data_IF_353721306931
#
_entry.id   IF_353721306931
#
_cell.length_a   1.000
_cell.length_b   1.000
_cell.length_c   1.000
_cell.angle_alpha   90.00
_cell.angle_beta   90.00
_cell.angle_gamma   90.00
#
_symmetry.space_group_name_H-M   'P 1'
#
loop_
_entity.id
_entity.type
_entity.pdbx_description
1 polymer ?
#
# COMPACT_ATOMS: atom_id res chain seq x y z
N UNK A 1 -6.02 5.63 -18.17
CA UNK A 1 -6.50 4.11 -17.93
C UNK A 1 -6.20 3.86 -16.74
N UNK A 2 -4.82 3.85 -16.19
CA UNK A 2 -4.94 2.97 -14.83
C UNK A 2 -5.20 3.84 -13.42
N UNK A 3 -5.13 5.03 -13.73
CA UNK A 3 -5.45 5.77 -12.57
C UNK A 3 -7.58 5.25 -12.42
N UNK A 4 -8.26 5.34 -13.40
CA UNK A 4 -9.20 5.13 -14.13
C UNK A 4 -9.63 3.29 -12.92
N UNK A 5 -8.97 2.28 -13.84
CA UNK A 5 -8.78 1.16 -12.98
C UNK A 5 -8.35 1.20 -11.58
N UNK A 6 -7.68 1.73 -11.10
CA UNK A 6 -7.20 2.16 -9.42
C UNK A 6 -8.19 2.38 -8.67
N UNK A 7 -8.96 3.61 -9.27
CA UNK A 7 -9.91 4.22 -8.79
C UNK A 7 -11.25 3.00 -7.74
N UNK A 8 -11.39 2.46 -8.60
CA UNK A 8 -12.54 1.12 -8.70
C UNK A 8 -11.80 -0.11 -7.87
N UNK A 9 -10.72 -0.49 -7.84
CA UNK A 9 -9.49 -1.36 -6.90
C UNK A 9 -9.49 -0.59 -5.40
N UNK A 10 -9.31 0.52 -5.33
CA UNK A 10 -9.54 1.12 -4.36
C UNK A 10 -10.58 1.13 -3.56
N UNK A 11 -11.77 1.46 -3.91
CA UNK A 11 -13.14 1.59 -3.44
C UNK A 11 -13.08 0.13 -3.15
N UNK A 12 -13.18 -0.61 -4.25
CA UNK A 12 -13.67 -2.33 -3.70
C UNK A 12 -12.46 -3.01 -2.77
N UNK A 13 -11.32 -2.44 -2.83
CA UNK A 13 -10.15 -2.50 -1.24
C UNK A 13 -10.61 -2.44 -0.20
N UNK A 14 -11.56 -1.15 -0.02
CA UNK A 14 -11.79 -0.62 1.28
C UNK A 14 -13.08 -1.61 1.52
N UNK A 15 -13.73 -1.60 0.49
CA UNK A 15 -15.16 -2.65 0.90
C UNK A 15 -14.70 -4.07 1.12
N UNK A 16 -13.67 -5.26 1.17
CA UNK A 16 -13.14 -5.91 1.71
C UNK A 16 -13.61 -6.81 0.47
N UNK A 17 -13.90 -6.69 -0.84
CA UNK A 17 -14.07 -7.45 -2.03
C UNK A 17 -13.17 -8.26 -2.63
N UNK A 18 -12.75 -9.22 -2.01
CA UNK A 18 -11.56 -9.96 -2.46
C UNK A 18 -11.68 -10.90 -2.10
N UNK A 19 -11.31 -12.19 -3.38
CA UNK A 19 -11.44 -13.09 -3.32
C UNK A 19 -10.49 -14.11 -2.69
N UNK A 20 -10.13 -15.26 -2.91
CA UNK A 20 -9.02 -16.45 -2.40
C UNK A 20 -7.84 -16.38 -3.42
N UNK A 21 -8.01 -15.88 -4.52
CA UNK A 21 -6.95 -15.44 -5.89
C UNK A 21 -7.22 -14.49 -6.32
N UNK A 22 -7.41 -13.02 -5.67
CA UNK A 22 -7.89 -11.68 -6.47
C UNK A 22 -8.53 -10.87 -5.90
N UNK A 23 -9.99 -10.57 -6.83
CA UNK A 23 -11.11 -9.73 -7.04
C UNK A 23 -12.43 -11.12 -6.93
N UNK A 24 -13.18 -10.60 -6.52
CA UNK A 24 -14.28 -10.80 -6.66
C UNK A 24 -15.17 -10.72 -7.78
N UNK A 25 -16.04 -11.25 -8.75
CA UNK A 25 -16.46 -11.34 -9.78
C UNK A 25 -17.23 -9.75 -10.25
N UNK A 26 -18.15 -9.37 -9.20
CA UNK A 26 -18.48 -8.24 -9.56
C UNK A 26 -17.72 -6.95 -9.79
N UNK A 27 -16.40 -6.84 -8.97
CA UNK A 27 -15.34 -5.93 -8.94
C UNK A 27 -14.81 -5.98 -10.48
N UNK A 28 -14.50 -6.98 -11.17
CA UNK A 28 -14.28 -6.74 -12.74
C UNK A 28 -15.33 -6.03 -13.49
N UNK A 29 -16.10 -6.51 -13.27
CA UNK A 29 -17.50 -6.15 -14.18
C UNK A 29 -17.50 -4.25 -13.61
N UNK A 30 -17.22 -4.19 -12.42
CA UNK A 30 -17.03 -2.19 -12.01
C UNK A 30 -15.76 -1.84 -12.83
N UNK A 31 -14.93 -2.71 -13.02
CA UNK A 31 -13.60 -2.21 -13.71
C UNK A 31 -13.81 -1.94 -15.23
N UNK A 32 -14.65 -2.76 -16.05
CA UNK A 32 -14.66 -2.93 -17.63
C UNK A 32 -15.39 -1.92 -17.13
N UNK A 33 -17.02 -1.62 -16.72
CA UNK A 33 -17.39 -0.51 -17.01
C UNK A 33 -17.31 0.52 -16.53
N UNK A 34 -16.41 1.21 -15.53
CA UNK A 34 -15.87 2.51 -15.22
C UNK A 34 -14.69 2.49 -16.34
N UNK A 35 -13.88 1.56 -16.38
CA UNK A 35 -12.81 2.35 -17.94
C UNK A 35 -13.34 2.39 -18.81
N UNK A 36 -14.43 1.64 -19.65
CA UNK A 36 -15.83 1.98 -20.39
C UNK A 36 -15.98 3.41 -20.54
N UNK A 37 -16.39 3.85 -19.77
CA UNK A 37 -17.32 5.36 -18.84
C UNK A 37 -16.30 6.08 -19.07
N UNK A 38 -14.90 6.36 -18.45
CA UNK A 38 -13.95 7.66 -18.37
C UNK A 38 -13.09 7.34 -19.59
N UNK A 39 -12.84 6.38 -19.97
CA UNK A 39 -11.85 6.66 -20.97
C UNK A 39 -11.85 6.07 -22.01
N UNK A 40 -13.60 5.57 -22.29
CA UNK A 40 -13.89 5.09 -24.19
C UNK A 40 -13.34 4.05 -24.41
N UNK A 41 -12.55 3.02 -23.69
CA UNK A 41 -11.80 2.00 -23.97
C UNK A 41 -12.65 0.48 -23.69
N UNK A 42 -12.93 -0.58 -24.40
CA UNK A 42 -12.82 -1.89 -23.95
C UNK A 42 -12.01 -2.53 -22.94
N UNK A 43 -12.01 -3.26 -22.69
CA UNK A 43 -11.08 -4.05 -21.60
C UNK A 43 -11.64 -5.26 -21.10
N UNK A 44 -10.79 -6.40 -20.95
CA UNK A 44 -11.51 -7.46 -20.68
C UNK A 44 -10.63 -7.85 -19.25
N UNK A 45 -11.04 -9.01 -18.66
CA UNK A 45 -10.99 -9.45 -17.34
C UNK A 45 -9.36 -9.70 -17.20
N UNK A 46 -8.85 -10.14 -18.38
CA UNK A 46 -7.24 -10.49 -18.63
C UNK A 46 -5.99 -9.50 -18.88
N UNK A 47 -7.13 -8.18 -19.45
CA UNK A 47 -5.97 -7.20 -19.09
C UNK A 47 -6.10 -6.53 -17.68
N UNK A 48 -7.08 -6.69 -17.45
CA UNK A 48 -7.17 -5.80 -15.15
C UNK A 48 -6.19 -6.67 -15.27
N UNK A 49 -6.34 -8.03 -15.03
CA UNK A 49 -5.48 -9.18 -14.50
C UNK A 49 -3.97 -8.64 -14.66
N UNK A 50 -3.51 -8.82 -16.04
CA UNK A 50 -2.33 -8.40 -16.67
C UNK A 50 -1.81 -7.22 -15.65
N UNK A 51 -2.81 -6.01 -15.25
CA UNK A 51 -2.69 -4.77 -14.93
C UNK A 51 -1.98 -5.01 -13.20
N UNK A 52 -3.38 -5.80 -12.70
CA UNK A 52 -2.71 -5.77 -11.36
C UNK A 52 -1.32 -6.40 -11.29
N UNK A 53 -1.35 -7.69 -11.76
CA UNK A 53 0.30 -7.99 -11.78
C UNK A 53 1.24 -7.17 -12.01
N UNK A 54 1.21 -6.32 -12.81
CA UNK A 54 2.32 -4.97 -12.62
C UNK A 54 2.07 -4.17 -11.62
N UNK A 55 1.07 -3.89 -11.18
CA UNK A 55 0.77 -3.04 -9.99
C UNK A 55 1.56 -4.11 -8.64
N UNK A 56 1.13 -5.40 -8.63
CA UNK A 56 2.08 -5.89 -7.46
C UNK A 56 3.36 -6.00 -7.36
N UNK A 57 4.55 -6.22 -9.00
CA UNK A 57 5.56 -6.13 -8.85
C UNK A 57 5.89 -4.65 -8.66
N UNK A 58 5.19 -3.41 -9.26
CA UNK A 58 5.81 -2.23 -8.51
C UNK A 58 6.03 -2.10 -7.37
N UNK A 59 4.55 -2.37 -6.65
CA UNK A 59 4.51 -2.47 -4.93
C UNK A 59 6.03 -3.22 -4.20
N UNK A 60 5.97 -4.64 -5.15
CA UNK A 60 7.36 -5.29 -4.49
C UNK A 60 8.53 -4.47 -4.50
N UNK A 61 8.91 -3.74 -5.68
CA UNK A 61 10.11 -3.21 -5.99
C UNK A 61 10.74 -2.33 -5.37
N UNK A 62 9.26 -1.57 -5.34
CA UNK A 62 9.55 -0.34 -4.52
C UNK A 62 9.62 0.12 -3.13
N UNK A 63 8.77 -0.90 -2.79
CA UNK A 63 7.99 -1.12 -1.28
C UNK A 63 9.54 -1.46 -0.46
N UNK A 64 10.74 -2.24 -1.40
CA UNK A 64 12.26 -2.77 -0.60
C UNK A 64 12.72 -1.84 -1.05
N UNK A 65 12.98 -0.70 -2.05
CA UNK A 65 13.77 0.31 -2.13
C UNK A 65 13.14 1.62 -0.78
N UNK A 66 12.42 1.78 -0.90
CA UNK A 66 11.52 2.60 -0.02
C UNK A 66 12.20 2.31 1.57
N UNK A 67 12.49 1.18 1.57
CA UNK A 67 12.85 0.31 3.26
C UNK A 67 14.04 0.62 3.35
N UNK A 68 15.25 1.09 2.48
CA UNK A 68 16.61 1.23 2.50
C UNK A 68 16.96 2.93 2.77
N UNK A 69 17.82 2.96 3.84
CA UNK A 69 18.07 4.35 4.14
C UNK A 69 18.77 5.04 2.55
N UNK A 70 18.33 6.77 2.91
CA UNK A 70 19.08 7.41 0.98
C UNK A 70 18.26 6.73 -0.40
N UNK A 71 16.77 6.54 0.30
CA UNK A 71 15.63 6.73 -0.93
C UNK A 71 14.34 6.90 0.06
N UNK A 72 13.76 7.83 -1.10
CA UNK A 72 12.89 8.52 -0.46
C UNK A 72 11.46 8.50 -1.88
N UNK A 73 10.40 8.92 -1.76
CA UNK A 73 9.05 9.17 -2.68
C UNK A 73 9.63 10.76 -3.38
N UNK A 74 9.83 11.04 -4.57
CA UNK A 74 9.36 12.22 -4.68
C UNK A 74 7.92 12.30 -5.82
N UNK A 75 7.39 13.03 -4.85
CA UNK A 75 5.88 13.22 -4.62
C UNK A 75 5.57 14.13 -6.06
N UNK A 76 6.41 15.48 -6.73
CA UNK A 76 5.90 16.00 -7.18
C UNK A 76 6.64 15.43 -9.05
N UNK A 77 7.39 14.41 -9.14
CA UNK A 77 7.73 14.08 -10.53
C UNK A 77 7.49 12.33 -10.66
N UNK A 78 6.67 11.95 -9.16
CA UNK A 78 6.07 10.39 -9.28
C UNK A 78 7.27 9.64 -9.70
N UNK A 79 8.69 9.37 -9.05
CA UNK A 79 9.60 9.10 -8.95
C UNK A 79 10.48 8.48 -8.09
N UNK A 80 11.13 8.17 -7.58
CA UNK A 80 12.38 7.66 -6.52
C UNK A 80 13.13 8.82 -6.29
N UNK A 81 13.09 9.68 -5.28
CA UNK A 81 14.24 10.25 -4.77
C UNK A 81 15.15 9.58 -3.97
N UNK A 82 16.46 9.65 -4.62
CA UNK A 82 18.24 8.95 -4.27
C UNK A 82 18.88 9.85 -3.69
N UNK A 83 18.75 9.52 -2.60
CA UNK A 83 19.98 10.87 -2.22
C UNK A 83 22.02 10.99 -2.21
N UNK A 84 21.86 10.03 -3.24
CA UNK A 84 23.32 10.12 -3.90
C UNK A 84 23.29 8.68 -4.98
N UNK A 85 24.24 9.01 -6.31
CA UNK A 85 24.34 7.78 -6.95
C UNK A 85 24.86 6.79 -6.55
N UNK A 86 25.82 7.15 -5.52
CA UNK A 86 26.66 5.79 -4.76
C UNK A 86 26.00 4.81 -4.02
N UNK A 87 24.48 5.91 -3.48
CA UNK A 87 23.76 5.28 -2.68
C UNK A 87 23.22 3.77 -3.61
N UNK A 88 22.50 4.27 -5.34
CA UNK A 88 21.84 3.68 -6.08
C UNK A 88 22.84 3.08 -6.14
N UNK A 89 23.86 3.01 -6.95
CA UNK A 89 24.88 2.01 -7.48
C UNK A 89 24.97 0.78 -6.63
N UNK A 90 25.75 1.14 -5.24
CA UNK A 90 25.18 -0.02 -4.03
C UNK A 90 24.11 -0.62 -4.37
N UNK A 91 22.91 -0.05 -4.03
CA UNK A 91 21.41 -0.48 -3.96
C UNK A 91 21.06 -1.57 -5.56
N UNK A 92 21.78 -1.21 -6.56
CA UNK A 92 21.66 -2.10 -7.70
C UNK A 92 22.57 -3.32 -7.75
N UNK A 93 23.69 -2.69 -7.74
CA UNK A 93 24.81 -4.16 -7.58
C UNK A 93 24.07 -5.46 -7.09
N UNK A 94 23.34 -5.39 -5.60
CA UNK A 94 22.87 -6.13 -5.06
C UNK A 94 21.08 -6.70 -5.97
N UNK A 95 20.67 -5.63 -6.44
CA UNK A 95 19.45 -5.72 -6.89
C UNK A 95 19.11 -5.27 -8.51
N UNK A 96 19.69 -6.01 -8.97
CA UNK A 96 20.02 -5.79 -10.72
C UNK A 96 18.93 -5.77 -11.12
N UNK A 97 17.68 -5.97 -10.91
CA UNK A 97 16.30 -6.20 -11.42
C UNK A 97 15.55 -4.82 -11.37
N UNK A 98 16.27 -4.13 -10.23
CA UNK A 98 16.27 -2.97 -9.74
C UNK A 98 16.27 -1.68 -10.73
N UNK A 99 17.25 -2.18 -11.28
CA UNK A 99 17.66 -1.13 -12.15
C UNK A 99 17.03 0.10 -12.99
N UNK A 100 15.92 -0.84 -13.60
CA UNK A 100 14.87 -0.11 -14.33
C UNK A 100 14.14 1.35 -13.55
N UNK A 101 14.13 1.50 -12.54
CA UNK A 101 13.29 1.85 -11.19
C UNK A 101 13.79 3.23 -10.77
N UNK A 102 15.04 3.32 -11.32
CA UNK A 102 15.84 4.73 -11.06
C UNK A 102 15.47 6.05 -11.62
N UNK A 103 14.67 5.69 -13.28
CA UNK A 103 13.95 6.78 -13.75
C UNK A 103 12.63 6.33 -14.41
N UNK A 104 12.27 5.37 -13.84
CA UNK A 104 10.67 5.24 -13.51
C UNK A 104 9.49 6.33 -13.52
N UNK A 105 8.71 6.16 -14.07
CA UNK A 105 7.81 7.14 -13.49
C UNK A 105 6.76 6.60 -13.17
N UNK A 106 5.98 6.20 -11.93
CA UNK A 106 5.01 5.35 -11.25
C UNK A 106 3.77 6.41 -10.61
N UNK A 107 3.18 6.87 -11.31
CA UNK A 107 1.81 8.00 -11.06
C UNK A 107 0.94 7.85 -9.92
N UNK A 108 0.68 5.94 -9.82
CA UNK A 108 -0.72 5.75 -9.16
C UNK A 108 0.23 5.14 -7.79
N UNK A 109 1.43 5.47 -7.23
CA UNK A 109 1.95 4.96 -6.43
C UNK A 109 1.13 4.69 -4.85
N UNK A 110 0.25 5.90 -4.75
CA UNK A 110 -0.49 5.76 -3.31
C UNK A 110 -1.42 4.59 -3.39
N UNK A 111 -2.30 4.67 -4.35
CA UNK A 111 -3.72 3.25 -4.91
C UNK A 111 -2.92 2.04 -4.63
N UNK A 112 -1.73 2.27 -5.51
CA UNK A 112 -0.91 0.55 -5.25
C UNK A 112 -0.48 0.83 -4.29
N UNK A 113 0.26 1.38 -2.85
CA UNK A 113 0.63 0.84 -2.06
C UNK A 113 -0.71 0.65 -0.79
N UNK A 114 -1.94 1.47 -0.96
CA UNK A 114 -3.15 1.01 -0.36
C UNK A 114 -3.44 -0.33 -0.83
N UNK A 115 -3.81 -0.85 -1.97
CA UNK A 115 -4.35 -2.07 -2.38
C UNK A 115 -3.02 -3.05 -1.77
N UNK A 116 -1.98 -2.98 -1.78
CA UNK A 116 -0.79 -4.12 -1.54
C UNK A 116 -0.39 -4.56 -0.48
N UNK A 117 -0.10 -3.09 0.14
CA UNK A 117 0.23 -3.01 1.79
C UNK A 117 -0.15 -4.16 2.52
N UNK A 118 0.54 -5.28 3.24
CA UNK A 118 0.80 -5.91 3.58
C UNK A 118 -0.42 -5.80 5.26
N UNK A 119 -0.76 -4.71 5.30
CA UNK A 119 -1.22 -4.59 6.86
C UNK A 119 -2.76 -4.95 6.68
N UNK A 120 -3.80 -5.84 5.86
CA UNK A 120 -4.73 -6.28 6.31
C UNK A 120 -4.47 -7.62 5.85
N UNK A 121 -4.98 -8.07 6.70
CA UNK A 121 -5.36 -9.95 6.53
C UNK A 121 -5.18 -10.21 5.47
N UNK A 122 -3.82 -11.30 5.18
CA UNK A 122 -4.24 -12.07 3.72
C UNK A 122 -3.51 -13.58 4.23
N UNK A 123 -4.15 -14.08 4.29
CA UNK A 123 -3.96 -15.86 4.60
C UNK A 123 -2.18 -16.25 3.96
N UNK A 124 -1.40 -17.14 4.39
CA UNK A 124 -0.30 -17.69 4.04
C UNK A 124 -0.69 -18.04 2.57
N UNK A 125 0.26 -18.19 2.15
CA UNK A 125 1.18 -18.89 1.05
C UNK A 125 0.83 -19.70 -0.23
N UNK A 126 1.59 -18.69 -1.23
CA UNK A 126 1.89 -19.64 -2.27
C UNK A 126 3.39 -18.65 -3.08
N UNK A 127 4.00 -19.77 -3.33
CA UNK A 127 5.38 -18.80 -4.15
C UNK A 127 4.56 -19.95 -5.08
N UNK A 128 4.75 -19.47 -6.24
CA UNK A 128 4.64 -19.52 -7.25
C UNK A 128 5.71 -19.06 -8.13
N UNK A 129 6.83 -19.68 -8.58
CA UNK A 129 7.98 -20.06 -9.25
C UNK A 129 7.46 -20.24 -10.29
N UNK A 130 8.61 -19.77 -11.74
CA UNK A 130 8.49 -19.84 -13.23
C UNK A 130 6.98 -19.41 -13.84
N UNK A 131 7.31 -18.65 -14.68
CA UNK A 131 8.56 -18.80 -16.31
C UNK A 131 8.60 -17.55 -16.86
N UNK A 132 9.82 -17.44 -17.01
CA UNK A 132 10.53 -16.33 -18.48
C UNK A 132 10.96 -17.18 -19.07
N UNK A 133 9.70 -16.31 -20.59
CA UNK A 133 10.04 -17.11 -21.19
C UNK A 133 11.21 -16.85 -22.35
N UNK A 134 11.77 -17.60 -22.59
CA UNK A 134 12.87 -17.68 -23.90
C UNK A 134 12.77 -18.89 -24.57
N UNK A 135 12.84 -19.44 -25.87
CA UNK A 135 13.40 -20.44 -26.73
C UNK A 135 14.22 -19.98 -27.01
N UNK A 136 15.01 -21.37 -27.12
CA UNK A 136 16.40 -21.96 -28.67
C UNK A 136 17.39 -22.80 -28.01
N UNK A 137 17.00 -24.25 -28.16
CA UNK A 137 17.67 -25.00 -28.83
C UNK A 137 18.68 -26.10 -28.31
N UNK A 138 18.16 -27.54 -28.77
CA UNK A 138 19.10 -28.30 -28.84
C UNK A 138 19.78 -29.66 -27.87
N UNK A 139 18.51 -30.73 -27.68
CA UNK A 139 19.05 -31.93 -27.95
C UNK A 139 19.35 -32.56 -26.56
N UNK A 140 18.74 -33.94 -26.51
CA UNK A 140 18.92 -35.28 -26.32
C UNK A 140 19.08 -35.74 -25.01
N UNK A 141 18.68 -36.89 -24.90
CA UNK A 141 18.32 -38.73 -24.20
C UNK A 141 19.09 -38.18 -21.85
N UNK A 142 17.78 -38.76 -21.91
CA UNK A 142 17.22 -40.03 -21.29
C UNK A 142 17.55 -40.28 -20.29
N UNK A 143 17.08 -41.18 -19.31
CA UNK A 143 17.29 -42.37 -18.69
C UNK A 143 16.62 -41.78 -16.73
N UNK A 144 15.40 -42.29 -16.87
CA UNK A 144 15.01 -43.23 -15.36
C UNK A 144 15.49 -44.82 -15.02
N UNK A 145 15.34 -45.33 -13.91
CA UNK A 145 15.02 -45.46 -13.12
C UNK A 145 15.25 -45.47 -11.57
N UNK A 146 14.63 -45.51 -10.47
CA UNK A 146 14.19 -46.12 -9.29
C UNK A 146 14.85 -45.66 -7.92
N UNK A 147 13.32 -45.95 -7.76
CA UNK A 147 13.22 -46.11 -5.95
C UNK A 147 13.78 -47.12 -4.77
N UNK A 148 13.95 -46.84 -3.34
CA UNK A 148 13.34 -47.26 -2.26
C UNK A 148 13.31 -46.34 -0.72
N UNK A 149 12.54 -45.68 0.05
CA UNK A 149 11.94 -46.79 0.63
C UNK A 149 12.79 -46.07 2.31
N UNK A 150 11.61 -45.60 3.05
CA UNK A 150 11.82 -46.12 4.64
C UNK A 150 12.28 -44.91 5.53
N UNK A 151 11.99 -43.94 6.28
CA UNK A 151 11.24 -44.98 7.44
C UNK A 151 9.99 -43.86 7.94
N UNK A 152 9.68 -44.09 8.93
CA UNK A 152 8.51 -43.52 9.61
C UNK A 152 8.73 -42.46 10.79
N UNK A 153 7.60 -41.37 10.64
CA UNK A 153 6.95 -40.82 11.69
C UNK A 153 8.17 -41.00 13.16
N UNK A 154 8.31 -39.82 13.82
CA UNK A 154 7.78 -40.03 15.20
C UNK A 154 7.44 -38.54 15.57
N UNK A 155 6.78 -38.73 16.15
CA UNK A 155 5.86 -37.24 16.75
C UNK A 155 6.30 -36.05 17.77
N UNK A 156 6.38 -35.07 17.90
CA UNK A 156 7.22 -34.09 18.68
C UNK A 156 5.78 -32.65 18.80
N UNK A 157 5.15 -33.37 19.55
CA UNK A 157 3.76 -32.63 19.44
C UNK A 157 3.56 -31.91 21.04
N UNK A 158 4.29 -32.53 22.40
CA UNK A 158 4.35 -32.05 23.46
C UNK A 158 5.32 -31.23 23.92
N UNK A 159 6.46 -30.48 22.81
CA UNK A 159 7.04 -29.40 23.16
C UNK A 159 6.49 -28.06 23.17
N UNK A 160 5.79 -27.83 22.33
CA UNK A 160 5.02 -26.14 22.18
C UNK A 160 4.11 -25.86 23.09
N UNK A 161 3.93 -26.54 24.20
CA UNK A 161 2.43 -26.55 25.12
C UNK A 161 3.17 -25.75 26.18
N UNK A 162 4.26 -25.87 26.39
CA UNK A 162 5.00 -25.35 28.05
C UNK A 162 5.45 -24.12 27.76
N UNK A 163 5.73 -23.31 26.77
CA UNK A 163 6.15 -22.39 26.31
C UNK A 163 4.76 -21.16 26.57
N UNK A 164 3.66 -21.44 26.74
CA UNK A 164 2.65 -20.26 26.73
C UNK A 164 2.56 -20.16 28.00
N UNK A 165 2.98 -21.01 29.10
CA UNK A 165 2.06 -20.29 30.58
C UNK A 165 2.98 -18.86 31.14
N UNK A 166 3.83 -18.59 30.46
CA UNK A 166 4.66 -17.58 31.48
C UNK A 166 4.46 -16.15 31.16
N UNK A 167 3.35 -15.71 30.19
CA UNK A 167 3.08 -13.87 30.02
C UNK A 167 1.89 -14.08 30.09
N UNK A 168 1.37 -14.70 30.84
CA UNK A 168 0.20 -14.05 31.33
C UNK A 168 0.06 -13.48 32.64
N UNK A 169 1.26 -14.31 33.70
CA UNK A 169 1.69 -13.55 35.08
C UNK A 169 1.72 -11.92 34.92
N UNK A 170 2.10 -11.31 33.71
CA UNK A 170 2.89 -9.98 33.83
C UNK A 170 1.59 -9.14 33.56
N UNK A 171 1.17 -9.48 32.38
CA UNK A 171 -0.09 -9.02 31.89
C UNK A 171 -1.03 -8.88 33.23
N UNK A 172 -1.34 -9.23 34.06
CA UNK A 172 -2.28 -9.14 34.99
C UNK A 172 -2.62 -8.27 35.98
N UNK A 173 -0.84 -7.96 36.89
CA UNK A 173 -0.44 -6.99 37.51
C UNK A 173 -0.31 -5.62 36.72
N UNK A 174 -0.31 -5.40 35.68
CA UNK A 174 -0.65 -4.15 34.84
C UNK A 174 -1.83 -3.91 35.00
N UNK A 175 -3.27 -4.37 35.47
CA UNK A 175 -4.55 -4.41 35.17
C UNK A 175 -5.61 -3.63 36.31
N UNK A 176 -4.80 -3.11 37.32
CA UNK A 176 -4.90 -2.93 38.72
C UNK A 176 -4.87 -1.24 39.05
N UNK A 177 -4.17 -0.78 37.83
CA UNK A 177 -4.05 0.80 38.06
C UNK A 177 -5.24 1.32 37.39
N UNK A 178 -6.05 1.30 37.92
CA UNK A 178 -7.29 2.58 37.28
C UNK A 178 -6.55 3.91 36.68
N UNK A 179 -6.14 4.43 35.56
CA UNK A 179 -6.15 5.92 35.03
C UNK A 179 -7.03 5.88 34.24
N UNK A 180 -8.21 6.43 34.30
CA UNK A 180 -9.28 6.80 32.93
C UNK A 180 -8.52 7.18 31.70
N UNK A 181 -8.17 6.21 30.95
CA UNK A 181 -7.91 6.50 29.36
C UNK A 181 -9.29 7.49 28.75
N UNK A 182 -9.18 8.13 28.53
CA UNK A 182 -10.58 8.07 27.34
C UNK A 182 -10.67 8.35 25.77
N UNK A 183 -11.55 7.65 25.46
CA UNK A 183 -11.20 7.07 23.76
C UNK A 183 -11.09 8.37 22.89
N UNK A 184 -10.33 8.07 21.47
CA UNK A 184 -9.88 9.04 21.19
C UNK A 184 -11.25 9.82 20.43
N UNK A 185 -11.35 10.90 20.72
CA UNK A 185 -12.70 11.85 19.98
C UNK A 185 -12.38 11.39 18.52
N UNK A 186 -13.27 11.35 17.73
CA UNK A 186 -13.80 11.79 16.56
C UNK A 186 -14.58 12.85 16.78
N UNK A 187 -13.82 14.29 16.42
CA UNK A 187 -14.02 15.45 16.86
C UNK A 187 -13.86 16.51 15.64
N UNK A 188 -12.32 16.34 15.09
CA UNK A 188 -11.95 17.03 13.77
C UNK A 188 -12.68 17.09 13.06
N UNK A 189 -13.33 16.40 12.26
CA UNK A 189 -14.26 17.00 11.45
C UNK A 189 -15.25 17.59 11.65
N UNK A 190 -16.20 18.24 12.45
CA UNK A 190 -17.19 19.28 12.73
C UNK A 190 -16.11 20.35 13.26
N UNK A 191 -15.35 20.42 13.87
CA UNK A 191 -14.25 21.25 14.11
C UNK A 191 -13.38 22.06 12.73
N UNK A 192 -13.19 21.43 12.46
CA UNK A 192 -12.41 21.85 10.35
C UNK A 192 -13.55 22.79 9.62
N UNK A 193 -14.91 22.14 9.97
CA UNK A 193 -16.01 22.90 9.45
C UNK A 193 -16.44 24.04 10.16
N UNK A 194 -16.45 24.14 11.10
CA UNK A 194 -16.71 25.39 12.49
C UNK A 194 -15.89 25.92 11.86
N UNK A 195 -14.22 25.98 11.84
CA UNK A 195 -13.26 26.84 11.39
C UNK A 195 -13.30 27.47 10.22
N UNK A 196 -13.16 26.78 9.05
CA UNK A 196 -12.80 27.23 7.67
C UNK A 196 -13.64 28.92 7.67
N UNK A 197 -14.94 28.68 7.73
CA UNK A 197 -15.80 29.79 7.17
C UNK A 197 -15.52 30.91 8.31
N UNK A 198 -15.09 30.90 9.40
CA UNK A 198 -14.63 32.02 10.27
C UNK A 198 -13.51 32.68 9.28
N UNK A 199 -12.56 32.13 8.38
CA UNK A 199 -11.28 32.90 8.14
C UNK A 199 -11.91 34.00 7.47
N UNK A 200 -11.31 35.13 7.17
CA UNK A 200 -11.99 35.94 6.48
C UNK A 200 -11.35 36.05 4.98
N UNK A 201 -12.14 36.67 4.01
CA UNK A 201 -11.85 36.62 2.88
C UNK A 201 -11.74 34.85 1.74
N UNK A 202 -11.81 33.83 2.76
CA UNK A 202 -11.53 32.34 1.84
C UNK A 202 -12.63 32.26 0.99
N UNK A 203 -12.53 31.74 0.00
CA UNK A 203 -13.37 31.08 -1.57
C UNK A 203 -13.72 29.97 -1.01
N UNK A 204 -14.90 29.76 -1.27
CA UNK A 204 -15.55 28.65 -1.19
C UNK A 204 -14.61 27.22 -1.53
N UNK A 205 -14.24 27.65 -2.97
CA UNK A 205 -13.34 26.62 -3.59
C UNK A 205 -12.42 26.38 -2.85
N UNK A 206 -11.67 27.63 -1.77
CA UNK A 206 -10.45 26.90 -1.35
C UNK A 206 -10.82 26.26 -0.36
N UNK A 207 -12.20 26.56 0.08
CA UNK A 207 -12.29 25.90 1.86
C UNK A 207 -12.67 24.58 1.12
N UNK A 208 -13.00 23.71 0.16
CA UNK A 208 -13.11 22.81 0.24
C UNK A 208 -11.67 21.81 -0.50
N UNK A 209 -11.09 22.51 -0.65
CA UNK A 209 -9.61 22.14 -0.98
C UNK A 209 -8.85 22.20 0.78
N UNK A 210 -9.06 22.84 1.43
CA UNK A 210 -8.40 23.40 2.83
C UNK A 210 -9.03 22.06 3.89
N UNK A 211 -10.22 21.96 3.74
CA UNK A 211 -11.00 20.93 4.14
C UNK A 211 -10.42 19.57 4.13
N UNK A 212 -10.22 19.05 2.63
CA UNK A 212 -9.41 17.90 1.99
C UNK A 212 -8.50 17.88 2.86
N UNK A 213 -7.31 18.83 2.57
CA UNK A 213 -6.12 18.80 3.31
C UNK A 213 -6.15 18.58 5.10
N UNK A 214 -6.77 19.27 5.50
CA UNK A 214 -7.10 19.51 7.00
C UNK A 214 -7.47 18.00 7.54
N UNK A 215 -8.49 17.64 6.87
CA UNK A 215 -9.04 15.67 7.44
C UNK A 215 -8.06 15.19 7.61
N UNK A 216 -6.75 14.96 6.52
CA UNK A 216 -6.16 13.69 6.18
C UNK A 216 -5.20 14.39 7.71
N UNK A 217 -5.05 15.48 8.41
CA UNK A 217 -3.93 15.83 9.07
C UNK A 217 -4.21 16.57 10.20
N UNK A 218 -4.58 15.70 11.09
CA UNK A 218 -4.81 16.62 12.83
C UNK A 218 -3.93 17.77 13.09
N UNK A 219 -2.39 17.45 13.12
CA UNK A 219 -1.31 18.34 12.77
C UNK A 219 -1.25 19.93 12.06
N UNK A 220 -2.08 19.64 11.31
CA UNK A 220 -2.27 20.38 10.01
C UNK A 220 -3.09 21.66 10.82
N UNK A 221 -4.77 20.89 10.99
CA UNK A 221 -5.42 21.37 11.80
C UNK A 221 -4.97 22.26 12.86
N UNK A 222 -4.07 21.12 13.77
CA UNK A 222 -3.47 21.96 15.12
C UNK A 222 -2.69 23.48 14.89
N UNK A 223 -1.85 23.46 13.94
CA UNK A 223 -0.96 24.24 13.09
C UNK A 223 -1.91 25.37 12.96
N UNK A 224 -3.37 25.69 11.94
CA UNK A 224 -3.96 26.58 12.15
C UNK A 224 -4.30 27.09 12.89
N UNK A 225 -4.49 26.58 13.94
CA UNK A 225 -5.13 26.99 15.20
C UNK A 225 -4.59 28.04 16.11
N UNK A 226 -3.40 27.58 15.78
CA UNK A 226 -1.84 28.34 16.32
C UNK A 226 -2.07 29.50 15.91
N UNK A 227 -2.16 29.60 14.35
CA UNK A 227 -1.98 30.81 13.26
C UNK A 227 -2.82 32.11 14.16
N UNK A 228 -1.98 33.59 14.37
CA UNK A 228 -2.88 34.70 13.98
C UNK A 228 -4.14 34.57 13.11
N UNK A 229 -5.41 34.79 13.33
CA UNK A 229 -6.40 35.27 11.97
C UNK A 229 -6.18 35.14 10.45
N UNK A 230 -5.40 36.36 10.75
CA UNK A 230 -4.86 37.55 9.47
C UNK A 230 -3.52 36.42 8.62
N UNK A 231 -3.69 35.52 9.18
CA UNK A 231 -2.39 34.67 8.32
C UNK A 231 -2.57 33.46 7.90
N UNK A 232 -3.90 32.95 8.53
CA UNK A 232 -4.76 31.50 8.20
C UNK A 232 -5.60 31.08 6.61
N UNK A 233 -5.21 31.90 6.23
CA UNK A 233 -5.98 32.45 4.57
C UNK A 233 -4.58 32.09 4.16
N UNK A 234 -3.54 33.08 4.08
CA UNK A 234 -2.72 33.05 3.67
C UNK A 234 -1.52 31.83 3.22
N UNK A 235 -1.75 31.02 4.65
CA UNK A 235 -0.74 29.58 5.01
C UNK A 235 -1.96 28.93 4.01
N UNK A 236 -3.26 28.92 4.38
CA UNK A 236 -4.00 27.75 3.87
C UNK A 236 -3.87 27.55 2.18
N UNK A 237 -3.44 28.75 1.87
CA UNK A 237 -3.31 29.17 0.36
C UNK A 237 -2.02 28.35 0.14
N UNK A 238 -0.70 28.39 0.91
CA UNK A 238 0.43 28.18 0.80
C UNK A 238 0.35 26.48 0.71
N UNK A 239 -0.49 26.17 1.11
CA UNK A 239 -0.58 24.59 1.72
C UNK A 239 -1.03 24.11 0.38
N UNK A 240 -2.07 24.86 -0.96
CA UNK A 240 -2.46 24.39 -1.78
C UNK A 240 -2.21 23.52 -3.11
#
# INVERSE_FOLDING_TARGET
>A
MDTALLAVLVEHHNNGDHAQNGWEPHVYNACIRHVMDTCGVDITKDNITARCKTFDKHYEVISKILAQSGFGRDWENNKLSIDGEDVWSKYVEANKAAGSYKTKVVMNWDQISTIYSKDHATSEGAKTTAECVQEEDTQVLEESPDIPQNQKRLRTGDAILCMMGDMKAEFQEVSKTTDTVTLPKVTQSAEILAALPIIPDLAECDMLKAYEKLSLSERLFESLMELPMTLRKAWLLSLA
#
